data_IF_900755872684
#
_entry.id   IF_900755872684
#
_cell.length_a   1.000
_cell.length_b   1.000
_cell.length_c   1.000
_cell.angle_alpha   90.00
_cell.angle_beta   90.00
_cell.angle_gamma   90.00
#
_symmetry.space_group_name_H-M   'P 1'
#
loop_
_entity.id
_entity.type
_entity.pdbx_description
1 polymer ?
#
# COMPACT_ATOMS: atom_id res chain seq x y z
N UNK A 1 -1.97 26.75 -17.45
CA UNK A 1 -1.93 25.80 -17.22
C UNK A 1 -0.56 25.93 -16.12
N UNK A 2 -0.58 25.42 -14.96
CA UNK A 2 0.52 25.67 -13.89
C UNK A 2 1.84 24.60 -14.50
N UNK A 3 3.17 24.76 -13.88
CA UNK A 3 4.23 23.90 -14.31
C UNK A 3 3.52 22.23 -13.43
N UNK A 4 2.74 22.53 -12.57
CA UNK A 4 2.16 21.27 -11.58
C UNK A 4 1.54 20.42 -13.30
N UNK A 5 1.02 21.18 -13.33
CA UNK A 5 -0.42 20.54 -14.79
C UNK A 5 0.57 19.66 -15.47
N UNK A 6 1.53 19.96 -15.94
CA UNK A 6 2.79 18.79 -16.76
C UNK A 6 2.84 17.95 -16.13
N UNK A 7 2.85 17.19 -14.82
CA UNK A 7 3.19 16.36 -14.79
C UNK A 7 1.75 15.24 -14.55
N UNK A 8 0.41 15.68 -14.25
CA UNK A 8 -0.49 15.24 -14.74
C UNK A 8 -0.85 13.98 -15.10
N UNK A 9 -0.36 13.77 -16.62
CA UNK A 9 -0.56 12.59 -17.83
C UNK A 9 0.62 11.76 -17.34
N UNK A 10 1.39 11.87 -16.93
CA UNK A 10 3.05 11.05 -16.31
C UNK A 10 2.78 10.53 -14.84
N UNK A 11 1.86 11.12 -14.24
CA UNK A 11 1.41 10.35 -12.82
C UNK A 11 0.40 9.39 -13.09
N UNK A 12 -0.28 9.82 -14.45
CA UNK A 12 -1.46 8.79 -14.53
C UNK A 12 -1.20 8.15 -15.25
N UNK A 13 -0.37 8.06 -16.12
CA UNK A 13 0.62 7.11 -17.01
C UNK A 13 0.83 6.15 -16.18
N UNK A 14 1.94 6.22 -15.19
CA UNK A 14 3.02 5.80 -14.26
C UNK A 14 1.75 5.22 -13.61
N UNK A 15 0.97 5.52 -12.87
CA UNK A 15 -0.19 4.75 -12.07
C UNK A 15 -0.99 3.52 -12.93
N UNK A 16 -1.08 3.39 -14.07
CA UNK A 16 -1.34 2.00 -14.55
C UNK A 16 -0.73 1.24 -14.81
N UNK A 17 0.76 1.74 -14.89
CA UNK A 17 1.94 0.69 -14.80
C UNK A 17 1.90 0.06 -13.44
N UNK A 18 2.21 0.95 -12.46
CA UNK A 18 1.75 0.44 -10.89
C UNK A 18 0.66 -0.43 -10.69
N UNK A 19 -1.08 0.17 -11.15
CA UNK A 19 -1.64 -0.71 -10.91
C UNK A 19 -1.76 -2.58 -10.79
N UNK A 20 -0.86 -2.39 -12.13
CA UNK A 20 -0.68 -4.43 -12.17
C UNK A 20 -0.11 -4.52 -11.29
N UNK A 21 1.08 -3.90 -10.79
CA UNK A 21 1.61 -4.53 -9.89
C UNK A 21 0.76 -4.59 -8.16
N UNK A 22 0.04 -3.36 -7.95
CA UNK A 22 -0.54 -3.25 -6.57
C UNK A 22 -1.94 -4.22 -6.86
N UNK A 23 -2.37 -4.87 -7.86
CA UNK A 23 -3.34 -5.55 -7.88
C UNK A 23 -2.65 -6.82 -7.58
N UNK A 24 -1.56 -7.65 -7.95
CA UNK A 24 -0.58 -8.41 -7.85
C UNK A 24 -0.62 -8.81 -6.52
N UNK A 25 -0.17 -8.01 -6.21
CA UNK A 25 0.81 -7.52 -4.27
C UNK A 25 -0.13 -7.68 -3.68
N UNK A 26 -1.88 -7.03 -3.61
CA UNK A 26 -3.28 -7.11 -2.91
C UNK A 26 -3.48 -8.18 -3.48
N UNK A 27 -3.83 -9.01 -4.19
CA UNK A 27 -3.85 -10.70 -4.16
C UNK A 27 -3.16 -11.73 -3.39
N UNK A 28 -1.95 -11.16 -3.20
CA UNK A 28 -1.09 -11.63 -2.62
C UNK A 28 -1.27 -11.77 -1.14
N UNK A 29 -1.17 -10.48 -0.84
CA UNK A 29 -2.20 -10.36 0.70
C UNK A 29 -3.46 -10.78 1.23
N UNK A 30 -4.27 -10.63 0.36
CA UNK A 30 -5.78 -11.76 0.01
C UNK A 30 -5.77 -12.99 0.50
N UNK A 31 -4.66 -13.86 -0.21
CA UNK A 31 -4.30 -15.40 -0.27
C UNK A 31 -4.15 -15.53 1.33
N UNK A 32 -3.78 -14.71 1.82
CA UNK A 32 -3.99 -14.72 3.72
C UNK A 32 -5.00 -15.40 4.54
N UNK A 33 -6.45 -14.70 3.50
CA UNK A 33 -7.14 -15.24 4.27
C UNK A 33 -7.29 -16.41 4.55
N UNK A 34 -6.75 -17.31 3.36
CA UNK A 34 -6.47 -19.17 3.93
C UNK A 34 -5.13 -19.57 4.22
N UNK A 35 -4.59 -18.91 4.88
CA UNK A 35 -3.13 -19.16 5.75
C UNK A 35 -1.87 -18.93 4.97
N UNK A 36 -1.16 -18.99 5.52
CA UNK A 36 0.49 -18.83 5.49
C UNK A 36 1.01 -19.23 3.94
N UNK A 37 0.76 -20.52 4.40
CA UNK A 37 1.07 -21.57 3.11
C UNK A 37 0.45 -20.94 1.52
N UNK A 38 -0.95 -20.80 1.49
CA UNK A 38 -1.68 -19.87 0.66
C UNK A 38 -1.46 -18.75 0.19
N UNK A 39 -0.66 -18.14 1.17
CA UNK A 39 -0.01 -16.59 1.08
C UNK A 39 1.10 -16.94 0.32
N UNK A 40 2.39 -17.59 0.62
CA UNK A 40 3.48 -17.76 0.33
C UNK A 40 3.40 -18.33 -1.40
N UNK A 41 2.43 -19.51 -1.49
CA UNK A 41 2.16 -19.91 -2.79
C UNK A 41 2.05 -19.27 -3.46
N UNK A 42 1.31 -17.99 -3.76
CA UNK A 42 0.91 -16.97 -4.43
C UNK A 42 2.18 -15.87 -4.28
N UNK A 43 2.95 -15.46 -3.28
CA UNK A 43 4.08 -14.74 -3.39
C UNK A 43 5.03 -15.05 -4.09
N UNK A 44 5.09 -16.52 -4.10
CA UNK A 44 6.47 -16.67 -4.78
C UNK A 44 6.26 -17.07 -6.42
N UNK A 45 4.94 -17.00 -6.75
CA UNK A 45 4.59 -16.61 -8.43
C UNK A 45 4.65 -15.28 -8.52
N UNK A 46 4.31 -14.35 -7.76
CA UNK A 46 4.80 -13.32 -8.42
C UNK A 46 6.17 -12.32 -8.59
N UNK A 47 6.90 -12.97 -7.16
CA UNK A 47 8.45 -13.16 -6.57
C UNK A 47 8.97 -13.09 -7.80
N UNK A 48 8.99 -14.59 -8.72
CA UNK A 48 9.93 -14.96 -9.97
C UNK A 48 9.72 -13.23 -10.76
N UNK A 49 9.09 -13.11 -10.61
CA UNK A 49 8.40 -11.43 -11.40
C UNK A 49 9.48 -10.02 -11.01
N UNK A 50 8.72 -10.19 -9.64
CA UNK A 50 9.81 -8.24 -9.23
C UNK A 50 10.68 -8.42 -8.40
N UNK A 51 11.30 -9.68 -8.04
CA UNK A 51 12.68 -9.41 -7.35
C UNK A 51 13.28 -10.18 -8.60
N UNK A 52 13.09 -9.80 -9.71
CA UNK A 52 14.35 -9.62 -10.90
C UNK A 52 14.83 -8.28 -10.65
N UNK A 53 16.49 -8.14 -10.33
CA UNK A 53 17.11 -6.92 -10.14
C UNK A 53 16.39 -6.00 -11.10
N UNK A 54 16.22 -6.13 -11.87
CA UNK A 54 16.11 -4.94 -13.26
C UNK A 54 14.74 -4.32 -12.99
N UNK A 55 13.62 -5.65 -12.49
CA UNK A 55 12.40 -5.10 -12.44
C UNK A 55 11.85 -4.35 -10.96
N UNK A 56 13.06 -4.98 -9.90
CA UNK A 56 12.62 -3.88 -8.84
C UNK A 56 13.39 -2.96 -8.59
N UNK A 57 14.64 -3.06 -9.03
CA UNK A 57 14.86 -0.75 -9.39
C UNK A 57 14.30 -0.51 -10.35
N UNK A 58 13.31 -1.26 -11.24
CA UNK A 58 12.42 0.23 -12.19
C UNK A 58 10.86 0.16 -11.57
N UNK A 59 10.73 -0.69 -11.18
CA UNK A 59 9.51 -0.91 -9.86
C UNK A 59 9.66 0.52 -8.92
N UNK A 60 10.87 0.39 -8.22
CA UNK A 60 11.14 1.36 -7.44
C UNK A 60 10.99 2.65 -7.95
N UNK A 61 11.80 2.97 -9.35
CA UNK A 61 11.55 4.27 -9.81
C UNK A 61 10.14 4.28 -10.20
N UNK A 62 9.39 4.15 -10.37
CA UNK A 62 8.37 4.12 -10.45
C UNK A 62 7.39 4.91 -9.58
N UNK A 63 7.38 4.07 -8.27
CA UNK A 63 6.56 4.47 -7.23
C UNK A 63 7.83 5.52 -6.86
N UNK A 64 8.85 5.59 -6.76
CA UNK A 64 9.37 7.35 -6.14
C UNK A 64 8.98 8.13 -7.00
N UNK A 65 8.96 8.23 -7.97
CA UNK A 65 8.60 9.11 -9.24
C UNK A 65 6.60 9.63 -9.62
N UNK A 66 6.56 8.33 -8.91
CA UNK A 66 4.83 8.57 -8.73
C UNK A 66 4.51 9.26 -7.55
N UNK A 67 5.48 9.06 -6.31
CA UNK A 67 5.36 10.28 -5.02
C UNK A 67 6.06 11.37 -5.66
N UNK A 68 6.85 11.55 -6.00
CA UNK A 68 7.38 12.92 -6.43
C UNK A 68 6.24 13.54 -7.48
N UNK A 69 5.97 13.32 -8.21
CA UNK A 69 5.15 13.53 -9.18
C UNK A 69 3.14 14.07 -8.45
N UNK A 70 3.03 13.31 -7.20
CA UNK A 70 1.93 13.31 -6.68
C UNK A 70 2.17 14.37 -5.47
N UNK A 71 3.37 14.39 -4.79
CA UNK A 71 3.45 16.02 -4.33
C UNK A 71 3.52 17.07 -4.91
N UNK A 72 4.35 17.11 -6.23
CA UNK A 72 3.96 18.69 -7.25
C UNK A 72 2.90 18.99 -7.24
N UNK A 73 1.94 17.67 -7.16
CA UNK A 73 0.19 17.90 -8.12
C UNK A 73 -0.40 18.63 -6.59
N UNK A 74 -0.26 18.04 -5.27
CA UNK A 74 -0.90 18.07 -4.27
C UNK A 74 -0.37 19.52 -3.73
N UNK A 75 0.59 19.95 -3.45
CA UNK A 75 1.03 21.41 -2.95
C UNK A 75 0.15 22.49 -3.59
N UNK A 76 0.07 22.75 -5.01
CA UNK A 76 -0.67 23.34 -5.50
C UNK A 76 -2.35 23.23 -5.51
N UNK A 77 -3.05 22.54 -4.87
CA UNK A 77 -4.27 21.74 -4.69
C UNK A 77 -4.63 22.37 -3.17
N UNK A 78 -3.62 22.05 -2.19
CA UNK A 78 -3.46 22.56 -0.78
C UNK A 78 -3.97 23.94 -0.95
N UNK A 79 -3.52 25.13 -1.44
CA UNK A 79 -3.10 25.82 -1.14
C UNK A 79 -4.67 26.62 -1.86
N UNK A 80 -5.34 26.10 -2.94
CA UNK A 80 -6.42 26.44 -3.45
C UNK A 80 -7.66 27.14 -2.32
N UNK A 81 -8.58 27.94 -2.24
CA UNK A 81 -9.17 28.62 -1.19
C UNK A 81 -10.88 27.78 -0.91
N UNK A 82 -10.94 27.01 -2.21
CA UNK A 82 -12.56 26.99 -2.01
C UNK A 82 -11.92 25.02 -2.68
N UNK A 83 -12.34 24.07 -1.47
CA UNK A 83 -12.13 23.01 -1.97
C UNK A 83 -13.48 21.63 -1.82
N UNK A 84 -13.81 21.26 -2.42
CA UNK A 84 -15.29 20.12 -2.59
C UNK A 84 -14.63 18.76 -1.45
N UNK A 85 -15.45 18.26 -1.16
CA UNK A 85 -15.17 17.06 -0.07
C UNK A 85 -14.29 15.91 -1.01
N UNK A 86 -14.33 15.74 -3.07
CA UNK A 86 -13.29 14.55 -3.53
C UNK A 86 -11.86 15.81 -3.78
N UNK A 87 -12.30 17.11 -3.60
CA UNK A 87 -10.90 17.16 -3.50
C UNK A 87 -10.16 17.43 -2.21
N UNK A 88 -10.32 17.03 -1.08
CA UNK A 88 -9.92 16.67 0.60
C UNK A 88 -10.01 15.05 0.11
N UNK A 89 -10.93 14.16 -0.39
CA UNK A 89 -10.35 13.08 -0.76
C UNK A 89 -9.29 12.94 -1.48
N UNK A 90 -8.94 13.12 -2.66
CA UNK A 90 -8.33 13.23 -3.60
C UNK A 90 -6.59 13.21 -2.28
N UNK A 91 -6.93 14.68 -1.78
CA UNK A 91 -5.40 15.63 -0.96
C UNK A 91 -4.94 14.37 0.16
N UNK A 92 -5.90 14.05 0.72
CA UNK A 92 -5.68 13.28 1.95
C UNK A 92 -5.22 11.65 1.60
N UNK A 93 -6.11 11.17 0.86
CA UNK A 93 -5.44 9.66 0.41
C UNK A 93 -3.90 10.12 -0.06
N UNK A 94 -3.62 11.23 -1.01
CA UNK A 94 -2.70 11.26 -1.52
C UNK A 94 -1.51 11.40 -0.90
N UNK A 95 -1.57 12.21 0.24
CA UNK A 95 -0.62 12.30 1.53
C UNK A 95 -0.35 11.01 1.76
N UNK A 96 -1.42 10.38 2.38
CA UNK A 96 -1.16 8.94 2.86
C UNK A 96 -0.22 7.91 2.40
N UNK A 97 -0.47 7.97 0.91
CA UNK A 97 0.04 7.11 0.15
C UNK A 97 1.22 7.58 0.17
N UNK A 98 2.01 8.95 -0.22
CA UNK A 98 2.92 8.93 -0.41
C UNK A 98 3.71 8.40 1.21
N UNK A 99 3.25 8.96 2.42
CA UNK A 99 3.88 8.27 3.70
C UNK A 99 4.15 7.17 3.54
N UNK A 100 2.83 6.19 3.30
CA UNK A 100 2.67 5.11 3.41
C UNK A 100 4.24 4.26 2.14
N UNK A 101 3.81 4.92 1.15
CA UNK A 101 4.98 3.60 0.09
C UNK A 101 6.61 3.88 0.15
N UNK A 102 6.94 5.63 0.69
CA UNK A 102 7.76 5.73 1.27
C UNK A 102 8.16 4.53 2.51
N UNK A 103 7.32 4.65 3.82
CA UNK A 103 8.01 4.18 4.78
C UNK A 103 7.88 2.27 4.45
N UNK A 104 6.90 2.04 3.88
CA UNK A 104 6.86 0.76 3.46
C UNK A 104 7.99 0.16 2.91
N UNK A 105 8.45 0.74 1.71
CA UNK A 105 9.24 0.12 0.60
C UNK A 105 10.49 0.34 1.62
N UNK A 106 10.94 1.56 1.92
CA UNK A 106 11.82 1.83 2.70
C UNK A 106 12.68 1.69 3.81
N UNK A 107 11.71 1.76 4.91
CA UNK A 107 11.88 1.61 6.13
C UNK A 107 11.51 -0.37 6.34
N UNK A 108 10.40 -0.97 5.74
CA UNK A 108 10.06 -2.15 6.05
C UNK A 108 10.59 -3.49 5.01
N UNK A 109 10.71 -2.71 3.89
CA UNK A 109 10.88 -4.08 2.50
C UNK A 109 12.15 -4.22 2.60
N UNK A 110 12.79 -2.73 1.89
CA UNK A 110 14.01 -2.72 1.76
C UNK A 110 15.45 -3.61 2.85
N UNK A 111 14.50 -2.42 3.98
CA UNK A 111 15.68 -2.70 5.21
C UNK A 111 15.58 -4.06 6.31
N UNK A 112 14.41 -4.74 6.04
CA UNK A 112 14.22 -6.12 6.77
C UNK A 112 14.72 -6.83 5.60
N UNK A 113 15.27 -6.73 3.99
CA UNK A 113 15.90 -7.73 3.52
C UNK A 113 17.24 -7.32 3.82
N UNK A 114 17.75 -6.23 3.86
CA UNK A 114 19.41 -6.04 3.27
C UNK A 114 20.14 -6.12 4.90
N UNK A 115 19.10 -5.74 6.24
CA UNK A 115 19.83 -5.43 7.49
C UNK A 115 19.68 -6.93 8.30
N UNK A 116 18.49 -7.08 8.28
CA UNK A 116 17.98 -8.44 9.51
C UNK A 116 17.24 -9.70 9.35
N UNK A 117 17.90 -9.54 7.38
CA UNK A 117 18.42 -11.18 7.01
C UNK A 117 16.37 -12.10 7.16
N UNK A 118 15.60 -11.25 7.51
CA UNK A 118 14.45 -11.91 7.63
C UNK A 118 13.36 -11.97 6.15
N UNK A 119 12.85 -12.61 5.73
CA UNK A 119 12.08 -12.72 4.73
C UNK A 119 10.61 -12.28 4.52
N UNK A 120 10.65 -11.35 3.79
CA UNK A 120 9.79 -10.23 3.81
C UNK A 120 8.23 -10.68 3.17
N UNK A 121 7.71 -12.07 4.06
CA UNK A 121 6.77 -12.68 3.81
C UNK A 121 6.02 -12.62 4.76
N UNK A 122 4.53 -13.41 4.45
CA UNK A 122 3.66 -13.68 5.57
C UNK A 122 3.82 -13.43 7.13
N UNK A 123 4.75 -14.36 7.63
CA UNK A 123 5.10 -13.72 9.34
C UNK A 123 5.96 -12.17 9.74
N UNK A 124 6.52 -11.74 8.27
CA UNK A 124 6.98 -10.42 8.53
C UNK A 124 5.78 -9.42 9.07
N UNK A 125 4.93 -9.72 8.22
CA UNK A 125 3.58 -8.57 8.19
C UNK A 125 3.04 -8.92 9.33
N UNK A 126 2.39 -10.19 9.64
CA UNK A 126 2.27 -11.14 10.83
C UNK A 126 2.44 -10.53 11.91
N UNK A 127 3.78 -10.52 12.46
CA UNK A 127 4.42 -10.00 13.51
C UNK A 127 4.18 -8.48 13.61
N UNK A 128 4.38 -7.68 13.05
CA UNK A 128 3.75 -6.26 13.27
C UNK A 128 2.69 -6.07 13.85
N UNK A 129 1.31 -6.97 14.03
CA UNK A 129 0.57 -7.01 13.91
C UNK A 129 -0.04 -8.08 15.32
N UNK A 130 0.36 -8.92 15.64
CA UNK A 130 0.69 -9.87 16.87
C UNK A 130 1.51 -9.34 18.21
N UNK A 131 2.76 -8.17 17.47
CA UNK A 131 3.51 -7.85 18.68
C UNK A 131 3.43 -6.63 19.31
N UNK A 132 2.42 -6.72 20.41
CA UNK A 132 2.38 -5.29 21.16
C UNK A 132 4.03 -4.69 21.52
N UNK A 133 3.66 -3.11 21.45
CA UNK A 133 3.08 -2.01 21.44
C UNK A 133 2.75 -1.92 19.84
N UNK A 134 3.55 -2.74 18.80
CA UNK A 134 3.46 -2.48 17.31
C UNK A 134 2.44 -2.62 17.01
N UNK A 135 1.10 -3.27 17.00
CA UNK A 135 -0.05 -3.89 16.35
C UNK A 135 -0.93 -2.56 17.10
N UNK A 136 -0.51 -1.83 17.75
CA UNK A 136 -1.32 -0.53 17.54
C UNK A 136 -0.90 0.37 16.65
N UNK A 137 0.27 0.28 16.33
CA UNK A 137 0.41 1.18 14.66
C UNK A 137 0.30 0.83 13.41
N UNK A 138 0.40 -0.35 13.38
CA UNK A 138 0.52 -1.07 12.01
C UNK A 138 -0.51 -2.01 11.53
N UNK A 139 -1.81 -1.86 12.85
CA UNK A 139 -3.10 -2.39 12.25
C UNK A 139 -3.87 -1.08 11.52
N UNK A 140 -3.68 -0.10 12.26
CA UNK A 140 -4.61 1.18 11.17
C UNK A 140 -3.78 1.50 9.65
N UNK A 141 -2.56 1.68 10.06
CA UNK A 141 -1.28 1.88 9.19
C UNK A 141 -1.77 1.37 7.79
N UNK A 142 -1.83 -0.17 8.43
CA UNK A 142 -2.31 -0.72 6.59
C UNK A 142 -3.63 -0.72 6.64
N UNK A 143 -4.76 -0.69 7.28
CA UNK A 143 -6.13 -0.55 6.93
C UNK A 143 -6.08 0.69 6.05
N UNK A 144 -5.71 2.25 6.53
CA UNK A 144 -5.80 3.35 6.28
C UNK A 144 -4.58 3.48 4.67
N UNK A 145 -3.45 2.28 4.75
CA UNK A 145 -3.20 2.41 3.28
C UNK A 145 -3.87 1.95 2.10
N UNK A 146 -4.27 1.11 2.50
CA UNK A 146 -5.40 0.14 1.60
C UNK A 146 -6.62 0.83 1.03
N UNK A 147 -7.21 1.45 2.24
CA UNK A 147 -7.80 2.65 2.11
C UNK A 147 -7.97 3.85 1.47
N UNK A 148 -6.75 4.33 1.63
CA UNK A 148 -6.34 5.49 0.95
C UNK A 148 -6.08 5.06 -1.01
N UNK A 149 -5.46 4.00 -1.07
CA UNK A 149 -5.25 3.30 -2.13
C UNK A 149 -7.03 3.08 -3.08
N UNK A 150 -7.66 2.69 -2.28
CA UNK A 150 -8.79 2.68 -3.34
C UNK A 150 -9.64 4.32 -2.75
N UNK A 151 -9.75 4.95 -2.20
CA UNK A 151 -10.60 6.11 -2.06
C UNK A 151 -9.71 7.64 -3.21
N UNK A 152 -8.23 6.93 -3.09
CA UNK A 152 -7.48 8.28 -4.78
C UNK A 152 -7.83 7.53 -6.16
N UNK A 153 -7.96 6.73 -5.89
CA UNK A 153 -8.59 5.68 -7.37
C UNK A 153 -10.22 6.28 -7.17
N UNK A 154 -10.72 6.26 -6.41
CA UNK A 154 -12.54 6.46 -6.43
C UNK A 154 -12.35 8.09 -6.97
N UNK A 155 -11.65 8.85 -6.38
CA UNK A 155 -11.15 10.56 -6.47
C UNK A 155 -10.98 10.41 -7.99
N UNK A 156 -10.00 10.02 -8.67
CA UNK A 156 -9.41 9.79 -9.97
C UNK A 156 -10.46 9.59 -10.85
N UNK A 157 -11.59 8.49 -10.52
CA UNK A 157 -12.53 8.43 -11.12
C UNK A 157 -13.76 9.23 -11.52
N UNK A 158 -14.04 9.62 -10.22
CA UNK A 158 -14.91 10.88 -10.26
C UNK A 158 -14.22 12.07 -10.99
N UNK A 159 -13.45 12.41 -10.89
CA UNK A 159 -12.90 13.64 -12.13
C UNK A 159 -12.60 13.38 -13.06
N UNK A 160 -12.58 11.63 -13.52
CA UNK A 160 -12.80 11.31 -14.92
C UNK A 160 -14.63 11.28 -15.54
N UNK A 161 -15.49 11.64 -14.33
CA UNK A 161 -16.91 11.91 -14.52
C UNK A 161 -17.69 10.61 -14.66
N UNK A 162 -16.88 9.88 -13.86
CA UNK A 162 -17.66 8.48 -13.63
C UNK A 162 -19.19 8.43 -12.62
N UNK A 163 -19.91 7.67 -12.69
CA UNK A 163 -20.88 7.90 -11.75
C UNK A 163 -21.10 8.13 -10.07
N UNK A 164 -21.46 8.50 -9.26
CA UNK A 164 -21.20 8.78 -7.55
C UNK A 164 -21.18 6.93 -7.34
N UNK A 165 -22.33 5.84 -7.65
CA UNK A 165 -21.96 4.99 -7.28
C UNK A 165 -21.18 4.06 -7.43
N UNK A 166 -20.29 4.14 -8.82
CA UNK A 166 -19.17 3.65 -9.28
C UNK A 166 -18.18 3.66 -8.24
N UNK A 167 -17.84 5.59 -7.56
CA UNK A 167 -16.86 5.79 -6.70
C UNK A 167 -16.86 5.52 -5.74
N UNK A 168 -18.26 5.20 -4.82
CA UNK A 168 -18.32 4.85 -3.81
C UNK A 168 -18.38 3.28 -3.19
N UNK A 169 -19.31 2.52 -4.31
CA UNK A 169 -18.66 1.31 -4.27
C UNK A 169 -17.14 1.00 -4.57
N UNK A 170 -16.22 2.03 -4.97
CA UNK A 170 -14.92 1.54 -4.92
C UNK A 170 -14.22 1.66 -3.20
N UNK A 171 -14.35 3.01 -2.96
CA UNK A 171 -14.00 3.19 -1.21
C UNK A 171 -14.49 2.09 -0.48
N UNK A 172 -16.16 1.26 -0.97
CA UNK A 172 -16.78 0.19 -0.08
C UNK A 172 -15.57 -0.97 -0.30
N UNK A 173 -15.54 -1.29 -1.57
CA UNK A 173 -14.72 -2.66 -1.51
C UNK A 173 -13.04 -2.31 -1.17
N UNK A 174 -12.62 -0.98 -1.20
CA UNK A 174 -11.32 -0.78 -0.68
C UNK A 174 -11.12 -1.60 1.14
N UNK A 175 -12.38 -0.85 1.71
CA UNK A 175 -12.78 -1.10 3.16
C UNK A 175 -13.00 -2.38 3.61
N UNK A 176 -13.62 -3.70 2.85
CA UNK A 176 -13.70 -4.41 2.87
C UNK A 176 -12.59 -5.35 2.77
N UNK A 177 -11.83 -5.07 1.58
CA UNK A 177 -10.35 -5.79 1.44
C UNK A 177 -9.83 -5.31 2.40
N UNK A 178 -9.39 -4.02 3.05
CA UNK A 178 -8.66 -3.95 3.95
C UNK A 178 -8.38 -4.37 5.55
N UNK A 179 -10.04 -4.52 5.63
CA UNK A 179 -10.43 -5.40 6.83
C UNK A 179 -9.97 -7.09 6.59
N UNK A 180 -10.05 -7.21 5.60
CA UNK A 180 -10.32 -9.15 5.52
C UNK A 180 -8.62 -8.87 5.64
N UNK A 181 -7.85 -8.22 4.85
CA UNK A 181 -6.29 -8.70 4.59
C UNK A 181 -5.73 -8.30 6.02
N UNK A 182 -6.11 -7.00 7.00
CA UNK A 182 -5.39 -6.60 8.58
C UNK A 182 -6.20 -7.86 9.31
N UNK A 183 -7.20 -8.45 9.51
CA UNK A 183 -8.16 -9.20 9.94
C UNK A 183 -7.23 -11.11 10.00
N UNK A 184 -7.02 -11.17 8.70
CA UNK A 184 -5.81 -12.49 8.39
C UNK A 184 -4.90 -12.31 8.83
N UNK A 185 -3.89 -10.95 8.87
CA UNK A 185 -2.44 -10.72 9.62
C UNK A 185 -2.77 -10.51 11.00
N UNK A 186 -3.79 -10.32 12.00
CA UNK A 186 -3.88 -10.23 12.99
C UNK A 186 -4.62 -11.76 13.51
N UNK A 187 -4.50 -12.62 12.94
CA UNK A 187 -4.74 -14.04 13.79
C UNK A 187 -6.63 -13.83 14.04
N UNK A 188 -7.22 -13.30 13.36
CA UNK A 188 -8.70 -13.59 13.29
C UNK A 188 -9.46 -14.43 12.65
N UNK A 189 -8.83 -15.02 11.23
CA UNK A 189 -9.17 -16.24 10.90
C UNK A 189 -9.11 -17.71 11.39
N UNK A 190 -7.76 -17.93 11.85
CA UNK A 190 -7.01 -18.97 12.41
C UNK A 190 -5.71 -18.39 13.26
N UNK A 191 -4.84 -19.30 13.88
CA UNK A 191 -4.10 -18.97 14.92
C UNK A 191 -2.38 -19.17 14.38
N UNK A 192 -1.95 -18.06 14.73
CA UNK A 192 -0.64 -17.65 14.21
C UNK A 192 0.53 -17.89 15.17
N UNK A 193 1.46 -18.72 14.77
CA UNK A 193 2.60 -19.21 16.03
C UNK A 193 3.63 -18.14 15.20
N UNK A 194 4.39 -17.30 15.25
CA UNK A 194 5.78 -16.47 15.29
C UNK A 194 6.70 -17.47 15.41
N UNK A 195 7.36 -17.24 14.38
CA UNK A 195 9.18 -17.97 14.53
C UNK A 195 9.87 -17.03 14.98
N UNK A 196 10.18 -17.35 15.94
CA UNK A 196 11.33 -16.70 16.88
C UNK A 196 11.83 -15.87 16.03
N UNK A 197 12.49 -15.93 14.93
CA UNK A 197 13.35 -14.58 14.18
C UNK A 197 12.42 -13.54 13.99
N UNK A 198 11.10 -13.67 13.71
CA UNK A 198 10.45 -12.38 13.58
C UNK A 198 9.71 -11.85 15.36
N UNK A 199 9.58 -12.32 16.04
CA UNK A 199 9.49 -12.18 17.62
C UNK A 199 11.13 -11.45 17.97
N UNK A 200 12.01 -11.63 17.58
CA UNK A 200 13.20 -10.90 17.62
C UNK A 200 13.09 -10.02 17.11
N UNK A 201 13.53 -9.99 15.87
CA UNK A 201 13.47 -8.81 14.59
C UNK A 201 12.09 -7.66 15.76
N UNK A 202 11.15 -8.03 15.89
CA UNK A 202 10.40 -7.34 16.77
C UNK A 202 10.62 -6.84 18.25
N UNK A 203 11.36 -7.11 18.58
CA UNK A 203 12.07 -7.05 19.96
C UNK A 203 13.07 -6.15 19.48
N UNK A 204 13.71 -5.97 18.93
CA UNK A 204 15.05 -5.01 18.54
C UNK A 204 14.70 -3.99 18.17
N UNK A 205 13.41 -3.75 17.58
CA UNK A 205 12.83 -2.89 16.84
C UNK A 205 12.88 -1.85 17.27
N UNK A 206 13.93 -0.67 17.44
CA UNK A 206 14.31 0.20 18.15
C UNK A 206 15.05 -0.61 19.76
#
# INVERSE_FOLDING_TARGET
MTFADRFRPWHRRNAYLLLLFLAAHLITHAAAIFGADSQSAVMDIVRVVYRSPVIEIVLIALFVSQVCMGIALVIPRIRQSQKTAWSWVQIVSGIYLAVFILNHIFLGVLRGRTYEDVDTGFYFVAATMLSAPYNYGFIPYYFFAILALFSHLAAALHWAGRPRAVTLSLIALGAVVSALIVSAYGGLFYDILLPDAYERYMQNLF
#
